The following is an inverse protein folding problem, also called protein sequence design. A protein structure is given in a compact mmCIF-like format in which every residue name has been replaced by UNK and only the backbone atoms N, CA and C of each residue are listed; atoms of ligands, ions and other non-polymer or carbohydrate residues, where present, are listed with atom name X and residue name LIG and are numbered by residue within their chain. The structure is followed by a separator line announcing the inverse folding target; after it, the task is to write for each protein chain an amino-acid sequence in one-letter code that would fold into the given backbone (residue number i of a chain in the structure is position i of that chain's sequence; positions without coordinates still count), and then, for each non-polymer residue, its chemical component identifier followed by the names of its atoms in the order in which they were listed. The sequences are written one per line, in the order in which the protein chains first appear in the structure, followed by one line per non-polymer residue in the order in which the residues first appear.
data_IF_317693286181
#
_entry.id   IF_317693286181
#
_cell.length_a   1.000
_cell.length_b   1.000
_cell.length_c   1.000
_cell.angle_alpha   90.00
_cell.angle_beta   90.00
_cell.angle_gamma   90.00
#
_symmetry.space_group_name_H-M   'P 1'
#
loop_
_entity.id
_entity.type
_entity.pdbx_description
1 polymer ?
#
# COMPACT_ATOMS: atom_id res chain seq x y z
N UNK A 1 -1.56 27.44 -0.23
CA UNK A 1 -1.71 25.58 0.29
C UNK A 1 -2.99 25.69 -0.43
N UNK A 2 -2.92 24.32 -0.62
CA UNK A 2 -4.02 23.39 -0.65
C UNK A 2 -4.49 22.85 0.94
N UNK A 3 -6.04 22.45 1.09
CA UNK A 3 -6.17 22.09 2.45
C UNK A 3 -5.78 20.67 2.45
N UNK A 4 -6.36 20.04 3.41
CA UNK A 4 -5.96 18.55 3.46
C UNK A 4 -6.96 17.79 3.09
N UNK A 5 -8.24 18.04 3.34
CA UNK A 5 -9.45 17.48 2.66
C UNK A 5 -9.28 17.85 1.84
N UNK A 6 -8.30 18.20 0.44
CA UNK A 6 -8.69 18.38 -1.27
C UNK A 6 -7.53 17.66 -1.52
N UNK A 7 -6.55 17.31 -0.65
CA UNK A 7 -5.45 16.91 -0.52
C UNK A 7 -6.31 14.90 -0.47
N UNK A 8 -6.71 14.90 0.66
CA UNK A 8 -7.69 13.51 1.12
C UNK A 8 -8.71 13.53 -0.24
N UNK A 9 -8.96 13.99 -0.73
CA UNK A 9 -9.92 13.72 -2.01
C UNK A 9 -9.44 12.32 -2.64
N UNK A 10 -8.95 12.33 -2.53
CA UNK A 10 -7.70 11.45 -3.49
C UNK A 10 -8.49 10.05 -3.55
N UNK A 11 -8.92 9.76 -1.90
CA UNK A 11 -9.52 8.57 -1.23
C UNK A 11 -10.97 7.94 -2.29
N UNK A 12 -11.63 9.13 -3.26
CA UNK A 12 -12.34 8.59 -3.89
C UNK A 12 -12.10 7.81 -5.33
N UNK A 13 -10.89 8.12 -5.77
CA UNK A 13 -10.71 8.12 -6.88
C UNK A 13 -9.58 6.43 -7.21
N UNK A 14 -8.97 6.08 -6.30
CA UNK A 14 -8.85 4.32 -5.39
C UNK A 14 -9.87 3.70 -4.96
N UNK A 15 -9.53 2.33 -4.90
CA UNK A 15 -10.10 1.46 -4.55
C UNK A 15 -9.56 1.26 -2.53
N UNK A 16 -10.37 0.87 -2.01
CA UNK A 16 -10.31 1.15 -0.35
C UNK A 16 -10.72 -0.28 0.23
N UNK A 17 -9.84 -0.92 0.76
CA UNK A 17 -10.59 -2.43 1.93
C UNK A 17 -10.44 -1.90 3.09
N UNK A 18 -11.25 -2.77 3.77
CA UNK A 18 -11.11 -2.65 5.45
C UNK A 18 -10.25 -3.44 5.77
N UNK A 19 -9.62 -3.30 7.17
CA UNK A 19 -8.57 -3.96 8.01
C UNK A 19 -9.02 -5.25 7.86
N UNK A 20 -10.73 -5.76 8.16
CA UNK A 20 -11.02 -6.72 8.41
C UNK A 20 -11.24 -7.64 7.10
N UNK A 21 -11.37 -7.21 6.22
CA UNK A 21 -11.46 -7.59 4.65
C UNK A 21 -10.06 -8.31 4.27
N UNK A 22 -9.23 -7.25 4.28
CA UNK A 22 -7.47 -7.19 4.29
C UNK A 22 -7.08 -8.68 5.17
N UNK A 23 -7.44 -9.38 6.20
CA UNK A 23 -7.30 -9.93 7.64
C UNK A 23 -7.71 -11.43 6.35
N UNK A 24 -8.43 -11.38 6.01
CA UNK A 24 -8.71 -12.70 5.05
C UNK A 24 -8.20 -13.43 3.81
N UNK A 25 -7.23 -12.13 3.47
CA UNK A 25 -6.47 -11.82 2.12
C UNK A 25 -4.79 -12.69 2.72
N UNK A 26 -4.25 -12.84 4.11
CA UNK A 26 -3.15 -13.55 4.68
C UNK A 26 -2.61 -13.95 3.75
N UNK A 27 -3.42 -14.91 3.40
CA UNK A 27 -2.91 -16.44 3.19
C UNK A 27 -3.35 -16.48 1.31
N UNK A 28 -3.63 -15.81 0.92
CA UNK A 28 -3.81 -16.05 -0.61
C UNK A 28 -2.79 -15.82 -1.43
N UNK A 29 -2.38 -16.72 -1.93
CA UNK A 29 -0.54 -16.44 -2.99
C UNK A 29 -0.99 -15.20 -4.21
N UNK A 30 -2.19 -15.15 -4.48
CA UNK A 30 -2.00 -13.98 -5.41
C UNK A 30 -2.32 -12.66 -4.95
N UNK A 31 -2.29 -12.47 -3.30
CA UNK A 31 -2.32 -10.98 -2.62
C UNK A 31 -0.66 -10.72 -2.38
N UNK A 32 -0.05 -9.38 -2.01
CA UNK A 32 0.80 -9.57 -2.23
C UNK A 32 0.79 -7.80 -1.22
N UNK A 33 1.20 -8.09 0.01
CA UNK A 33 0.87 -6.79 0.91
C UNK A 33 2.14 -5.69 1.03
N UNK A 34 1.88 -4.75 0.64
CA UNK A 34 3.31 -3.53 0.59
C UNK A 34 3.20 -2.80 1.76
N UNK A 35 3.73 -2.36 2.75
CA UNK A 35 4.41 -1.68 3.40
C UNK A 35 4.89 -0.03 3.39
N UNK A 36 4.03 1.03 3.22
CA UNK A 36 4.94 2.02 2.71
C UNK A 36 5.07 3.06 3.56
N UNK A 37 5.32 2.66 4.99
CA UNK A 37 5.80 3.67 6.27
C UNK A 37 7.13 3.74 6.16
N UNK A 38 7.88 4.48 7.38
CA UNK A 38 9.37 4.28 7.68
C UNK A 38 9.73 3.16 7.74
N UNK A 39 10.86 2.99 7.69
CA UNK A 39 12.08 1.53 7.91
C UNK A 39 11.88 1.50 8.88
N UNK A 40 11.89 2.24 10.47
CA UNK A 40 11.91 2.04 11.73
C UNK A 40 10.65 1.53 12.53
N UNK A 41 9.29 1.67 11.76
CA UNK A 41 8.15 1.27 11.55
C UNK A 41 7.43 0.06 11.19
N UNK A 42 8.27 -0.20 10.08
CA UNK A 42 8.71 -1.60 9.06
C UNK A 42 9.41 -2.79 10.28
N UNK A 43 10.05 -2.19 10.85
CA UNK A 43 10.78 -3.33 11.59
C UNK A 43 10.71 -3.34 12.61
N UNK A 44 9.94 -2.75 13.41
CA UNK A 44 8.86 -3.02 14.03
C UNK A 44 7.74 -4.01 14.62
N UNK A 45 7.32 -4.64 13.36
CA UNK A 45 6.24 -5.19 13.00
C UNK A 45 5.39 -4.65 11.64
N UNK A 46 5.23 -5.65 11.20
CA UNK A 46 4.15 -5.23 9.86
C UNK A 46 2.86 -6.24 9.37
N UNK A 47 2.34 -6.40 8.77
CA UNK A 47 1.49 -7.16 8.01
C UNK A 47 1.63 -8.19 7.34
N UNK A 48 1.92 -9.75 7.98
CA UNK A 48 2.43 -10.88 7.06
C UNK A 48 3.23 -10.73 6.74
N UNK A 49 3.76 -10.80 5.51
CA UNK A 49 4.92 -10.76 4.50
C UNK A 49 5.12 -9.73 3.82
N UNK A 50 4.56 -8.55 4.09
CA UNK A 50 4.52 -7.39 3.54
C UNK A 50 5.98 -7.15 3.12
N UNK A 51 5.94 -6.59 1.53
CA UNK A 51 7.26 -6.14 1.00
C UNK A 51 7.11 -4.33 1.59
N UNK A 52 8.59 -4.08 2.29
CA UNK A 52 8.70 -2.67 2.47
C UNK A 52 9.26 -1.59 1.69
N UNK A 53 8.07 -0.69 1.00
CA UNK A 53 8.42 0.23 0.04
C UNK A 53 8.53 2.05 0.56
N UNK A 54 8.80 2.34 1.46
CA UNK A 54 8.72 3.57 1.96
C UNK A 54 8.38 4.71 0.76
N UNK A 55 7.40 5.47 1.72
CA UNK A 55 6.61 6.21 0.46
C UNK A 55 7.81 7.19 -0.26
N UNK A 56 8.42 7.37 0.31
CA UNK A 56 9.54 8.26 -0.31
C UNK A 56 9.88 8.20 -1.75
N UNK A 57 10.44 7.06 -1.57
CA UNK A 57 10.82 6.02 -2.90
C UNK A 57 10.10 5.50 -3.57
N UNK A 58 9.22 5.10 -3.41
CA UNK A 58 7.69 4.50 -3.99
C UNK A 58 7.98 4.32 -5.40
N UNK A 59 7.97 5.58 -6.01
CA UNK A 59 8.24 5.51 -7.41
C UNK A 59 9.07 5.09 -8.12
N UNK A 60 9.92 5.17 -7.46
CA UNK A 60 11.77 4.21 -7.31
C UNK A 60 11.44 3.06 -7.59
N UNK A 61 11.03 2.51 -6.52
CA UNK A 61 10.77 0.80 -6.52
C UNK A 61 9.61 0.38 -7.67
N UNK A 62 8.91 1.27 -8.06
CA UNK A 62 7.91 0.77 -9.38
C UNK A 62 8.46 1.19 -10.39
N UNK A 63 9.18 2.33 -10.97
CA UNK A 63 9.76 2.77 -12.33
C UNK A 63 10.42 1.62 -12.67
N UNK A 64 10.25 1.43 -13.60
CA UNK A 64 10.51 0.07 -15.08
C UNK A 64 11.90 0.86 -15.08
N UNK A 65 13.15 0.28 -15.17
CA UNK A 65 14.29 1.09 -15.17
C UNK A 65 15.45 1.65 -14.13
N UNK A 66 14.48 2.07 -13.23
CA UNK A 66 14.66 2.48 -12.17
C UNK A 66 16.22 1.77 -11.47
N UNK A 67 16.72 2.37 -10.50
CA UNK A 67 18.41 1.88 -10.00
C UNK A 67 17.72 1.09 -8.75
N UNK A 68 16.05 1.37 -8.48
CA UNK A 68 15.72 0.83 -7.36
C UNK A 68 14.52 -0.28 -7.59
N UNK A 69 14.36 -0.51 -8.95
CA UNK A 69 13.13 -1.10 -9.25
C UNK A 69 13.26 -2.48 -8.56
N UNK A 70 11.70 -2.48 -8.26
CA UNK A 70 11.37 -4.37 -7.59
C UNK A 70 10.59 -4.86 -8.80
N UNK A 71 11.02 -5.50 -9.67
CA UNK A 71 10.48 -6.54 -10.56
C UNK A 71 9.38 -7.02 -10.27
N UNK A 72 8.54 -6.95 -9.13
CA UNK A 72 7.33 -8.02 -8.13
C UNK A 72 6.20 -7.53 -9.42
N UNK A 73 6.09 -6.26 -9.60
CA UNK A 73 5.06 -5.62 -10.28
C UNK A 73 4.75 -5.77 -11.54
N UNK A 74 5.81 -5.80 -12.00
CA UNK A 74 6.51 -6.35 -13.99
C UNK A 74 6.39 -8.06 -14.07
N UNK A 75 6.90 -8.94 -13.21
CA UNK A 75 6.61 -10.24 -12.96
C UNK A 75 5.53 -10.99 -12.67
N UNK A 76 4.56 -9.83 -11.98
CA UNK A 76 3.51 -10.48 -11.71
C UNK A 76 2.03 -8.98 -11.84
N UNK A 77 1.57 -8.89 -13.20
CA UNK A 77 1.12 -7.55 -13.46
C UNK A 77 -0.62 -8.43 -12.55
N UNK A 78 -1.07 -9.32 -12.72
CA UNK A 78 -2.42 -9.65 -12.64
C UNK A 78 -2.59 -9.52 -10.83
N UNK A 79 -1.72 -9.87 -9.92
CA UNK A 79 -1.50 -9.79 -8.65
C UNK A 79 -2.45 -8.95 -7.87
N UNK A 80 -3.14 -8.64 -6.60
CA UNK A 80 -3.78 -7.81 -5.81
C UNK A 80 -2.64 -7.93 -5.08
N UNK A 81 -2.48 -6.67 -5.18
CA UNK A 81 -1.70 -5.34 -4.10
C UNK A 81 -2.36 -4.80 -2.82
N UNK A 82 -2.17 -4.97 -2.05
CA UNK A 82 -2.84 -4.26 -0.73
C UNK A 82 -1.76 -3.53 0.19
N UNK A 83 -2.03 -1.92 0.09
CA UNK A 83 -1.09 -0.78 0.42
C UNK A 83 -1.39 -0.61 1.70
N UNK A 84 -0.13 0.03 2.93
CA UNK A 84 -0.75 0.47 4.32
C UNK A 84 -0.27 1.06 4.99
N UNK A 85 -0.21 1.83 5.25
CA UNK A 85 0.56 3.07 6.46
C UNK A 85 -0.10 3.06 7.87
N UNK A 86 0.30 4.05 8.55
CA UNK A 86 0.19 4.20 9.91
C UNK A 86 -1.31 4.13 10.03
N UNK A 87 -1.85 5.46 9.59
CA UNK A 87 -3.26 5.94 9.45
C UNK A 87 -3.83 5.84 8.23
N UNK A 88 -3.54 5.67 7.22
CA UNK A 88 -4.51 5.66 5.98
C UNK A 88 -4.10 6.63 4.99
N UNK A 89 -3.53 7.96 5.61
CA UNK A 89 -3.00 9.12 4.72
C UNK A 89 -2.34 8.97 3.56
N UNK A 90 -1.31 8.45 4.02
CA UNK A 90 0.18 8.00 2.79
C UNK A 90 -0.36 6.68 1.88
N UNK A 91 -1.29 5.91 2.90
CA UNK A 91 -1.46 4.95 1.51
C UNK A 91 -2.47 5.26 1.19
N UNK A 92 -3.65 6.15 1.42
CA UNK A 92 -4.36 7.00 -0.01
C UNK A 92 -3.30 7.40 -0.97
N UNK A 93 -2.13 8.30 -0.17
CA UNK A 93 -1.43 8.94 -1.84
C UNK A 93 -0.33 7.64 -2.69
N UNK A 94 -0.37 6.84 -1.66
CA UNK A 94 0.99 5.74 -2.34
C UNK A 94 -0.17 4.93 -3.44
N UNK A 95 -1.42 4.37 -3.40
CA UNK A 95 -1.85 3.65 -3.80
C UNK A 95 -2.91 4.51 -5.07
N UNK A 96 -2.93 5.55 -5.09
CA UNK A 96 -3.02 6.88 -6.66
C UNK A 96 -1.89 6.55 -7.01
N UNK A 97 -0.52 6.32 -6.55
CA UNK A 97 0.90 6.85 -7.25
C UNK A 97 0.74 5.80 -7.76
N UNK A 98 0.59 4.06 -7.32
CA UNK A 98 0.77 2.75 -7.56
C UNK A 98 -0.46 2.76 -9.41
N UNK A 99 -1.59 3.30 -8.85
CA UNK A 99 -2.51 2.97 -9.74
C UNK A 99 -2.08 4.12 -11.46
N UNK A 100 -1.82 5.02 -10.70
CA UNK A 100 -1.12 5.97 -12.20
C UNK A 100 -0.21 5.67 -12.69
N UNK A 101 0.82 5.00 -12.20
CA UNK A 101 1.97 4.60 -12.28
C UNK A 101 1.77 2.80 -13.31
N UNK A 102 0.67 2.61 -13.15
CA UNK A 102 0.20 1.59 -13.86
C UNK A 102 -0.50 -0.01 -13.33
N UNK A 103 -0.30 0.38 -11.68
CA UNK A 103 -0.45 -1.47 -11.05
C UNK A 103 -1.93 -1.26 -11.31
N UNK A 104 -2.54 -2.47 -11.62
CA UNK A 104 -4.11 -2.24 -12.18
C UNK A 104 -4.59 -2.69 -11.08
N UNK A 105 -4.38 -3.43 -9.99
CA UNK A 105 -5.48 -4.50 -8.67
C UNK A 105 -4.59 -3.64 -7.55
N UNK A 106 -4.58 -2.66 -7.16
CA UNK A 106 -4.08 -2.33 -5.94
C UNK A 106 -5.40 -1.40 -5.26
N UNK A 107 -4.94 -1.68 -3.58
CA UNK A 107 -5.79 -1.29 -2.42
C UNK A 107 -5.59 -0.46 -1.51
N UNK A 108 -6.16 -0.03 -0.67
CA UNK A 108 -5.46 0.94 0.48
C UNK A 108 -6.62 0.59 1.55
N UNK A 109 -5.69 -0.35 2.61
CA UNK A 109 -5.93 -0.29 3.82
C UNK A 109 -6.83 0.79 4.33
N UNK A 110 -7.80 1.16 4.60
CA UNK A 110 -8.81 1.93 5.30
C UNK A 110 -8.30 1.88 6.81
N UNK A 111 -7.41 3.17 7.13
CA UNK A 111 -6.90 3.45 8.38
C UNK A 111 -5.59 2.97 8.89
N UNK A 112 -5.55 1.87 8.20
CA UNK A 112 -3.64 1.68 8.06
C UNK A 112 -3.39 0.45 9.37
N UNK A 113 -2.63 0.63 9.80
CA UNK A 113 -1.82 -0.11 10.70
C UNK A 113 -2.75 0.41 11.80
N UNK A 114 -3.39 1.18 12.46
CA UNK A 114 -3.77 1.59 13.30
C UNK A 114 -5.19 0.76 13.24
N UNK A 115 -6.21 0.64 12.39
CA UNK A 115 -7.50 0.00 12.25
C UNK A 115 -6.80 -2.13 12.62
N UNK A 116 -5.54 -2.25 11.91
CA UNK A 116 -5.03 -3.15 11.39
C UNK A 116 -5.31 -3.89 13.05
N UNK A 117 -4.52 -3.43 13.54
CA UNK A 117 -4.05 -3.30 15.24
C UNK A 117 -5.37 -3.80 16.15
N UNK A 118 -6.43 -3.05 15.77
CA UNK A 118 -7.88 -3.43 16.42
C UNK A 118 -7.92 -4.85 15.97
N UNK A 119 -7.95 -5.73 15.11
CA UNK A 119 -8.64 -7.07 14.95
C UNK A 119 -8.19 -8.16 14.32
N UNK A 120 -6.11 -7.63 14.54
CA UNK A 120 -5.31 -8.67 14.03
C UNK A 120 -5.64 -10.06 14.85
N UNK A 121 -6.52 -10.19 16.30
CA UNK A 121 -6.18 -11.51 17.19
C UNK A 121 -7.15 -11.83 17.01
#
# INVERSE_FOLDING_TARGET
MKKFDDLMSVRDEIENISASDAKEKLNDPNVQFIDVRDKESFSKGTIGNAIHMDRGLLEFYLAEGSPLENKIFKDNPDKEYVVFCGVGGQGTLATKTMKDMGVKNVKNISGGMAEWEKIKD
#
